data_IF_780010661887
#
_entry.id   IF_780010661887
#
_cell.length_a   1.000
_cell.length_b   1.000
_cell.length_c   1.000
_cell.angle_alpha   90.00
_cell.angle_beta   90.00
_cell.angle_gamma   90.00
#
_symmetry.space_group_name_H-M   'P 1'
#
loop_
_entity.id
_entity.type
_entity.pdbx_description
1 polymer ?
#
# COMPACT_ATOMS: atom_id res chain seq x y z
N UNK A 1 10.70 -19.39 5.76
CA UNK A 1 9.52 -18.18 5.05
C UNK A 1 8.77 -18.16 6.42
N UNK A 2 8.76 -16.92 7.20
CA UNK A 2 7.96 -16.25 8.31
C UNK A 2 6.83 -15.61 7.46
N UNK A 3 7.12 -14.94 6.49
CA UNK A 3 6.64 -13.81 5.70
C UNK A 3 4.80 -14.59 5.34
N UNK A 4 4.97 -15.81 5.15
CA UNK A 4 4.21 -16.35 4.67
C UNK A 4 3.13 -17.19 6.11
N UNK A 5 3.95 -17.49 6.86
CA UNK A 5 3.43 -17.85 8.07
C UNK A 5 2.26 -17.10 8.72
N UNK A 6 2.41 -15.48 8.61
CA UNK A 6 1.18 -14.97 9.08
C UNK A 6 0.12 -14.59 8.43
N UNK A 7 0.24 -15.48 6.99
CA UNK A 7 -0.79 -15.38 6.37
C UNK A 7 -1.84 -16.05 5.93
N UNK A 8 -3.15 -16.20 6.28
CA UNK A 8 -3.87 -17.08 6.32
C UNK A 8 -5.06 -16.50 5.23
N UNK A 9 -4.95 -17.21 3.80
CA UNK A 9 -5.94 -16.86 3.60
C UNK A 9 -7.51 -17.07 3.54
N UNK A 10 -7.68 -18.14 4.38
CA UNK A 10 -8.63 -18.74 4.77
C UNK A 10 -9.57 -18.50 5.82
N UNK A 11 -8.88 -17.06 6.51
CA UNK A 11 -9.25 -16.28 7.57
C UNK A 11 -9.50 -14.89 6.86
N UNK A 12 -9.79 -14.51 5.18
CA UNK A 12 -9.90 -13.07 4.97
C UNK A 12 -11.56 -12.62 5.23
N UNK A 13 -11.83 -12.00 5.29
CA UNK A 13 -13.38 -11.99 5.08
C UNK A 13 -13.72 -11.54 4.04
N UNK A 14 -12.48 -11.14 2.84
CA UNK A 14 -12.84 -11.08 1.68
C UNK A 14 -11.66 -10.88 0.79
N UNK A 15 -11.93 -11.52 0.09
CA UNK A 15 -10.74 -12.17 -1.07
C UNK A 15 -10.78 -11.48 -2.24
N UNK A 16 -10.03 -10.39 -2.18
CA UNK A 16 -9.33 -9.32 -3.83
C UNK A 16 -9.01 -10.40 -4.95
N UNK A 17 -8.97 -9.60 -6.01
CA UNK A 17 -8.16 -10.78 -7.35
C UNK A 17 -6.20 -10.92 -6.89
N UNK A 18 -5.70 -11.72 -7.70
CA UNK A 18 -4.74 -11.63 -7.24
C UNK A 18 -3.50 -10.07 -7.87
N UNK A 19 -4.22 -10.06 -8.54
CA UNK A 19 -3.32 -8.00 -9.11
C UNK A 19 -4.50 -7.34 -9.23
N UNK A 20 -4.07 -6.27 -8.66
CA UNK A 20 -5.17 -5.25 -8.77
C UNK A 20 -4.35 -3.89 -9.04
N UNK A 21 -4.60 -3.23 -9.64
CA UNK A 21 -3.79 -1.52 -10.02
C UNK A 21 -3.80 -0.70 -8.93
N UNK A 22 -3.09 0.16 -8.66
CA UNK A 22 -3.31 1.02 -6.95
C UNK A 22 -2.53 2.18 -7.78
N UNK A 23 -2.94 3.42 -6.58
CA UNK A 23 -2.07 4.57 -6.79
C UNK A 23 -3.06 4.98 -8.16
N UNK A 24 -2.97 6.32 -7.98
CA UNK A 24 -3.51 7.27 -8.54
C UNK A 24 -2.95 7.61 -10.23
N UNK A 25 -1.72 7.45 -10.01
CA UNK A 25 -1.01 7.41 -11.30
C UNK A 25 -0.62 5.94 -11.78
N UNK A 26 -1.58 4.91 -10.83
CA UNK A 26 -1.90 3.76 -11.92
C UNK A 26 -0.36 3.28 -12.40
N UNK A 27 1.20 3.73 -11.64
CA UNK A 27 2.47 3.21 -11.67
C UNK A 27 2.91 1.97 -10.79
N UNK A 28 1.52 1.32 -9.80
CA UNK A 28 1.44 0.22 -9.01
C UNK A 28 0.18 -0.81 -9.17
N UNK A 29 1.14 -2.15 -8.56
CA UNK A 29 -0.06 -3.02 -8.84
C UNK A 29 0.35 -3.84 -7.27
N UNK A 30 -0.82 -3.98 -6.61
CA UNK A 30 -1.03 -5.08 -5.28
C UNK A 30 -0.71 -6.80 -5.86
N UNK A 31 0.34 -6.86 -5.26
CA UNK A 31 0.25 -8.35 -5.94
C UNK A 31 0.14 -9.42 -4.77
N UNK A 32 -1.03 -10.07 -4.52
CA UNK A 32 -1.61 -10.71 -3.76
C UNK A 32 -0.53 -11.88 -3.22
N UNK A 33 -0.29 -12.40 -1.90
CA UNK A 33 0.44 -13.12 -1.72
C UNK A 33 0.16 -14.63 -1.64
N UNK A 34 -0.60 -14.76 -2.31
CA UNK A 34 -1.94 -16.32 -2.60
C UNK A 34 -1.21 -16.45 -4.12
N UNK A 35 -0.86 -16.21 -4.56
CA UNK A 35 -0.23 -16.52 -6.16
C UNK A 35 1.53 -16.99 -5.67
N UNK A 36 2.30 -17.12 -3.92
CA UNK A 36 3.03 -17.91 -3.75
C UNK A 36 2.53 -19.17 -3.24
N UNK A 37 1.56 -18.67 -2.37
CA UNK A 37 0.96 -20.08 -1.60
C UNK A 37 0.03 -21.00 -2.44
N UNK A 38 -0.16 -20.81 -3.61
CA UNK A 38 -1.08 -21.46 -4.77
C UNK A 38 0.04 -21.61 -5.67
N UNK A 39 1.65 -21.59 -5.49
CA UNK A 39 2.32 -21.74 -6.92
C UNK A 39 1.72 -21.30 -7.89
N UNK A 40 1.36 -20.81 -8.42
CA UNK A 40 1.12 -19.66 -9.46
C UNK A 40 2.58 -19.13 -10.03
N UNK A 41 3.50 -18.33 -8.81
CA UNK A 41 4.52 -17.70 -8.74
C UNK A 41 5.88 -18.10 -7.80
N UNK A 42 6.64 -18.66 -8.45
CA UNK A 42 8.08 -18.87 -7.62
C UNK A 42 7.91 -17.82 -6.18
N UNK A 43 8.73 -18.44 -5.04
CA UNK A 43 8.56 -16.69 -4.12
C UNK A 43 9.72 -16.28 -4.28
N UNK A 44 11.14 -16.90 -5.40
CA UNK A 44 11.99 -16.12 -5.35
C UNK A 44 11.90 -14.84 -6.69
N UNK A 45 10.85 -15.55 -7.81
CA UNK A 45 10.77 -14.16 -8.96
C UNK A 45 9.59 -13.64 -8.26
N UNK A 46 8.60 -13.75 -7.58
CA UNK A 46 8.29 -12.81 -6.68
C UNK A 46 8.88 -11.56 -5.64
N UNK A 47 9.63 -12.27 -4.67
CA UNK A 47 10.85 -10.97 -4.44
C UNK A 47 11.94 -10.57 -5.10
N UNK A 48 12.06 -11.11 -6.06
CA UNK A 48 13.35 -10.07 -7.32
C UNK A 48 12.83 -9.09 -7.62
N UNK A 49 11.22 -9.43 -8.26
CA UNK A 49 10.49 -8.55 -9.00
C UNK A 49 10.09 -7.42 -7.74
N UNK A 50 9.68 -7.81 -6.48
CA UNK A 50 9.58 -6.61 -5.49
C UNK A 50 10.92 -5.64 -5.28
N UNK A 51 11.94 -6.32 -5.17
CA UNK A 51 13.25 -5.94 -4.75
C UNK A 51 13.66 -4.64 -5.96
N UNK A 52 13.12 -5.65 -7.03
CA UNK A 52 13.06 -4.43 -8.46
C UNK A 52 12.83 -2.82 -8.56
N UNK A 53 11.38 -3.46 -8.15
CA UNK A 53 10.85 -2.68 -8.07
C UNK A 53 11.01 -1.40 -6.83
N UNK A 54 11.02 -1.95 -5.24
CA UNK A 54 11.90 -0.67 -4.57
C UNK A 54 13.20 0.02 -4.78
N UNK A 55 14.04 -0.59 -5.23
CA UNK A 55 15.30 -0.01 -6.04
C UNK A 55 15.04 0.97 -7.36
N UNK A 56 13.91 0.43 -7.86
CA UNK A 56 14.02 1.75 -9.28
C UNK A 56 12.74 2.91 -9.10
N UNK A 57 12.48 2.68 -7.36
CA UNK A 57 11.55 3.79 -6.82
C UNK A 57 12.33 5.04 -6.87
N UNK A 58 11.93 6.32 -7.39
CA UNK A 58 12.55 7.52 -7.84
C UNK A 58 12.17 8.19 -5.74
N UNK A 59 13.16 8.57 -5.56
CA UNK A 59 13.96 9.53 -4.85
C UNK A 59 12.70 10.50 -4.36
N UNK A 60 11.78 10.50 -4.04
CA UNK A 60 10.73 11.40 -3.61
C UNK A 60 11.02 12.84 -2.55
N UNK A 61 10.93 13.87 -2.77
CA UNK A 61 10.91 15.07 -2.02
C UNK A 61 10.02 15.05 -0.95
N UNK A 62 10.33 14.88 0.97
CA UNK A 62 9.20 15.21 1.96
C UNK A 62 8.33 16.34 1.51
N UNK A 63 8.91 17.62 1.07
CA UNK A 63 8.36 18.38 0.62
C UNK A 63 7.04 17.92 -0.60
N UNK A 64 7.46 17.25 -1.35
CA UNK A 64 6.27 16.61 -2.53
C UNK A 64 5.11 15.94 -2.25
N UNK A 65 5.64 14.96 -0.91
CA UNK A 65 4.46 14.59 -0.24
C UNK A 65 3.77 15.65 0.42
N UNK A 66 4.48 16.50 0.92
CA UNK A 66 3.29 17.24 1.87
C UNK A 66 2.34 17.97 0.94
N UNK A 67 2.71 18.38 0.04
CA UNK A 67 1.61 19.20 -1.15
C UNK A 67 0.99 18.00 -1.95
N UNK A 68 1.58 17.33 -2.20
CA UNK A 68 0.51 16.05 -2.22
C UNK A 68 -0.99 15.33 -1.66
N UNK A 69 -0.27 15.34 0.04
CA UNK A 69 -1.58 15.29 0.88
C UNK A 69 -2.31 16.19 1.19
N UNK A 70 -1.66 17.82 1.20
CA UNK A 70 -2.48 18.50 0.70
C UNK A 70 -3.60 18.60 0.17
N UNK A 71 -3.38 18.39 -1.55
CA UNK A 71 -4.04 18.20 -2.39
C UNK A 71 -5.43 17.02 -2.19
N UNK A 72 -4.44 15.90 -1.76
CA UNK A 72 -5.66 14.74 -1.43
C UNK A 72 -6.97 15.18 -0.07
N UNK A 73 -6.35 15.54 0.93
CA UNK A 73 -6.90 15.92 2.02
C UNK A 73 -8.16 16.86 1.24
N UNK A 74 -7.53 18.13 0.52
CA UNK A 74 -8.38 19.23 -0.02
C UNK A 74 -9.53 18.51 -1.00
N UNK A 75 -9.16 17.54 -2.03
CA UNK A 75 -10.39 16.72 -2.44
C UNK A 75 -11.12 15.94 -1.85
N UNK A 76 -10.68 15.60 -0.99
CA UNK A 76 -11.47 14.51 0.20
C UNK A 76 -12.60 15.66 0.95
N UNK A 77 -12.31 16.71 1.71
CA UNK A 77 -12.97 17.31 2.25
C UNK A 77 -13.79 18.07 1.28
N UNK A 78 -13.92 18.37 0.44
CA UNK A 78 -14.72 18.82 -0.91
C UNK A 78 -15.44 18.18 -1.49
N UNK A 79 -15.09 17.05 -1.26
CA UNK A 79 -16.21 15.56 -1.92
C UNK A 79 -16.69 14.94 -0.92
N UNK A 80 -17.06 16.10 0.63
CA UNK A 80 -17.69 15.13 1.52
C UNK A 80 -17.23 13.22 1.90
N UNK A 81 -16.08 12.82 1.10
CA UNK A 81 -16.19 11.13 1.41
C UNK A 81 -16.45 10.66 2.76
N UNK A 82 -17.12 9.74 2.90
CA UNK A 82 -17.41 9.11 4.31
C UNK A 82 -16.58 9.34 5.40
N UNK A 83 -15.19 8.75 4.41
CA UNK A 83 -13.85 8.95 5.43
C UNK A 83 -13.76 10.12 6.24
N UNK A 84 -14.30 11.04 5.23
CA UNK A 84 -13.89 12.46 6.47
C UNK A 84 -15.03 12.75 7.31
N UNK A 85 -16.02 12.00 7.75
CA UNK A 85 -16.61 11.74 9.00
C UNK A 85 -16.84 11.02 9.93
N UNK A 86 -15.02 10.62 9.70
CA UNK A 86 -14.76 9.30 10.73
C UNK A 86 -13.90 10.10 12.02
N UNK A 87 -14.45 9.47 12.92
CA UNK A 87 -14.13 10.07 14.33
C UNK A 87 -12.59 10.42 14.57
N UNK A 88 -11.97 9.42 13.87
CA UNK A 88 -10.83 9.96 14.12
C UNK A 88 -9.47 11.00 13.40
N UNK A 89 -10.86 11.34 11.50
CA UNK A 89 -10.24 11.13 10.53
C UNK A 89 -8.92 12.67 10.69
N UNK A 90 -9.81 13.62 11.76
CA UNK A 90 -8.87 15.13 12.23
C UNK A 90 -7.55 14.62 12.87
N UNK A 91 -7.75 14.01 13.47
CA UNK A 91 -6.72 13.61 14.62
C UNK A 91 -5.49 12.59 13.68
N UNK A 92 -6.12 11.77 12.74
CA UNK A 92 -5.11 11.31 11.44
C UNK A 92 -4.65 12.66 10.80
N UNK A 93 -5.42 13.61 9.82
CA UNK A 93 -5.18 14.25 9.03
C UNK A 93 -3.67 15.07 10.03
N UNK A 94 -4.44 15.60 11.24
CA UNK A 94 -3.09 16.42 11.98
C UNK A 94 -1.86 15.63 12.27
N UNK A 95 -1.67 14.19 12.53
CA UNK A 95 -0.61 13.97 12.80
C UNK A 95 -0.39 13.64 11.42
N UNK A 96 -0.41 12.94 10.42
CA UNK A 96 0.25 12.82 9.48
C UNK A 96 0.94 14.16 9.01
N UNK A 97 0.48 15.07 8.56
CA UNK A 97 0.65 16.43 8.57
C UNK A 97 1.93 16.75 8.93
N UNK A 98 1.59 16.59 10.36
CA UNK A 98 2.66 16.91 11.38
C UNK A 98 4.09 15.86 10.83
N UNK A 99 3.65 15.00 10.55
CA UNK A 99 5.44 13.91 10.53
C UNK A 99 5.35 14.45 9.16
N UNK A 100 5.18 14.61 7.82
CA UNK A 100 5.69 15.49 6.60
C UNK A 100 6.51 16.45 6.81
N UNK A 101 5.73 17.42 7.92
CA UNK A 101 6.41 18.38 8.52
C UNK A 101 7.71 18.23 8.96
N UNK A 102 8.14 17.27 9.62
CA UNK A 102 9.31 16.69 10.11
C UNK A 102 10.63 16.16 9.01
N UNK A 103 9.85 15.78 7.86
CA UNK A 103 10.71 14.74 6.80
C UNK A 103 10.57 13.51 7.47
N UNK A 104 9.37 12.74 8.18
CA UNK A 104 8.80 11.56 8.48
C UNK A 104 7.48 11.49 8.06
N UNK A 105 8.35 10.24 7.17
CA UNK A 105 6.58 9.46 6.01
C UNK A 105 6.94 8.14 6.70
N UNK A 106 7.66 7.70 7.89
CA UNK A 106 6.54 6.07 7.96
C UNK A 106 6.02 6.25 9.34
N UNK A 107 5.10 5.52 9.13
CA UNK A 107 4.06 5.34 10.30
C UNK A 107 3.20 3.84 10.75
N UNK A 108 2.75 3.90 11.62
CA UNK A 108 2.34 2.66 12.22
C UNK A 108 0.79 2.40 11.78
N UNK A 109 0.22 1.38 11.38
CA UNK A 109 -1.23 0.76 11.24
C UNK A 109 -1.87 1.16 12.69
N UNK A 110 -3.04 1.65 12.43
CA UNK A 110 -3.88 2.21 13.67
C UNK A 110 -4.10 0.78 13.96
N UNK A 111 -4.51 0.24 15.50
CA UNK A 111 -5.31 -0.82 15.90
C UNK A 111 -6.21 -1.54 15.24
N UNK A 112 -7.30 -0.43 15.07
CA UNK A 112 -8.48 -0.77 14.42
C UNK A 112 -8.38 -1.24 12.73
N UNK A 113 -7.09 -0.57 12.39
CA UNK A 113 -7.00 -1.14 10.64
C UNK A 113 -5.85 -2.21 10.70
N UNK A 114 -5.02 -2.91 11.72
CA UNK A 114 -4.38 -4.27 12.05
C UNK A 114 -5.44 -5.33 12.68
N UNK A 115 -6.15 -4.81 13.10
CA UNK A 115 -7.50 -6.05 13.23
C UNK A 115 -8.43 -5.82 12.17
N UNK A 116 -8.49 -5.13 11.38
CA UNK A 116 -9.39 -5.56 10.28
C UNK A 116 -8.79 -5.96 9.13
N UNK A 117 -7.35 -5.65 9.47
CA UNK A 117 -6.09 -5.64 7.20
C UNK A 117 -6.09 -7.11 7.54
N UNK A 118 -6.39 -7.38 6.38
CA UNK A 118 -6.27 -9.36 6.16
C UNK A 118 -5.76 -9.20 4.42
N UNK A 119 -5.62 -8.32 4.15
CA UNK A 119 -4.71 -8.49 2.63
C UNK A 119 -3.27 -8.14 3.31
N UNK A 120 -2.58 -9.42 2.36
CA UNK A 120 -1.37 -9.54 2.34
C UNK A 120 -0.94 -9.55 1.32
N UNK A 121 -0.23 -7.87 0.73
CA UNK A 121 0.45 -7.89 -1.05
C UNK A 121 1.65 -6.94 -0.68
N UNK A 122 2.44 -7.55 -1.27
CA UNK A 122 3.37 -6.72 -2.03
C UNK A 122 2.94 -5.82 -2.87
N UNK A 123 3.72 -4.00 -2.93
CA UNK A 123 3.58 -2.89 -3.91
C UNK A 123 4.44 -3.48 -4.88
N UNK A 124 4.23 -3.25 -6.38
CA UNK A 124 5.03 -3.57 -7.67
C UNK A 124 5.21 -3.06 -8.44
N UNK A 125 5.98 -1.72 -8.87
CA UNK A 125 6.09 -0.81 -10.09
C UNK A 125 5.55 -1.73 -11.27
N UNK A 126 4.55 -0.95 -12.04
CA UNK A 126 3.76 -1.93 -13.45
C UNK A 126 4.70 -2.44 -14.25
N UNK A 127 5.68 -1.70 -14.50
CA UNK A 127 6.78 -1.77 -15.39
C UNK A 127 7.32 -3.04 -15.09
N UNK A 128 7.97 -3.13 -13.79
CA UNK A 128 8.62 -4.33 -13.42
C UNK A 128 7.70 -5.59 -13.29
N UNK A 129 6.11 -5.49 -13.10
CA UNK A 129 5.20 -6.62 -12.97
C UNK A 129 5.10 -6.69 -14.80
N UNK A 130 4.94 -5.98 -15.49
CA UNK A 130 5.16 -6.31 -16.93
C UNK A 130 6.27 -7.34 -17.37
N UNK A 131 7.44 -6.61 -16.89
CA UNK A 131 8.76 -7.51 -17.59
C UNK A 131 9.40 -8.70 -16.82
N UNK A 132 8.70 -8.68 -15.73
CA UNK A 132 8.67 -9.84 -15.33
C UNK A 132 7.59 -10.90 -15.14
N UNK A 133 8.35 -12.42 -15.62
CA UNK A 133 7.08 -13.79 -15.83
C UNK A 133 6.66 -13.99 -14.60
N UNK A 134 5.56 -13.13 -14.27
CA UNK A 134 4.55 -12.92 -13.07
C UNK A 134 3.35 -13.05 -13.59
#
# INVERSE_FOLDING_TARGET
RWELACYDPDTLPFTGPYIDSTGWEHRFVRVDLRVIKEGKVSYRDYFEAFVRSAQAAPPVLSESWAEEWARVVGIMEKKQLPLTRHSYYRADKDSITAMLQRGEYVGHHSPEYVASYAPHYRLIAADVFQSADL
#
